data_IF_142321496839
#
_entry.id   IF_142321496839
#
_cell.length_a   1.000
_cell.length_b   1.000
_cell.length_c   1.000
_cell.angle_alpha   90.00
_cell.angle_beta   90.00
_cell.angle_gamma   90.00
#
_symmetry.space_group_name_H-M   'P 1'
#
loop_
_entity.id
_entity.type
_entity.pdbx_description
1 polymer ?
#
# COMPACT_ATOMS: atom_id res chain seq x y z
N UNK A 1 -10.78 17.14 19.06
CA UNK A 1 -10.02 16.17 19.56
C UNK A 1 -10.30 14.59 19.87
N UNK A 2 -10.94 14.75 21.19
CA UNK A 2 -11.73 13.24 21.66
C UNK A 2 -12.87 12.73 20.85
N UNK A 3 -13.76 13.91 20.27
CA UNK A 3 -15.01 13.50 19.79
C UNK A 3 -14.61 13.10 18.18
N UNK A 4 -13.84 13.95 17.38
CA UNK A 4 -13.44 13.41 16.49
C UNK A 4 -12.99 12.12 16.35
N UNK A 5 -11.95 11.45 17.21
CA UNK A 5 -11.45 10.15 17.23
C UNK A 5 -12.76 9.43 17.70
N UNK A 6 -13.89 9.38 18.59
CA UNK A 6 -14.92 8.64 18.53
C UNK A 6 -15.85 8.73 17.42
N UNK A 7 -15.95 9.64 17.03
CA UNK A 7 -16.75 9.91 15.56
C UNK A 7 -16.27 8.51 14.47
N UNK A 8 -14.60 8.84 14.25
CA UNK A 8 -14.24 8.29 13.21
C UNK A 8 -14.46 7.07 13.56
N UNK A 9 -14.24 6.42 14.88
CA UNK A 9 -14.05 5.04 15.68
C UNK A 9 -15.29 4.33 15.07
N UNK A 10 -15.97 5.25 15.36
CA UNK A 10 -17.95 4.93 14.87
C UNK A 10 -18.38 5.08 13.83
N UNK A 11 -17.49 5.74 12.31
CA UNK A 11 -18.11 5.74 11.58
C UNK A 11 -17.18 4.02 10.58
N UNK A 12 -15.91 4.27 11.54
CA UNK A 12 -15.52 2.83 11.06
C UNK A 12 -15.77 1.76 11.50
N UNK A 13 -16.12 1.90 12.61
CA UNK A 13 -16.90 0.48 12.71
C UNK A 13 -18.32 0.30 11.87
N UNK A 14 -19.17 1.33 11.78
CA UNK A 14 -20.59 0.94 11.12
C UNK A 14 -19.83 0.86 9.34
N UNK A 15 -18.92 1.30 8.60
CA UNK A 15 -18.52 0.84 7.27
C UNK A 15 -18.08 -0.46 7.61
N UNK A 16 -17.78 -0.77 8.68
CA UNK A 16 -16.75 -2.57 8.96
C UNK A 16 -18.52 -3.41 8.70
N UNK A 17 -19.34 -3.14 9.21
CA UNK A 17 -20.05 -3.56 9.50
C UNK A 17 -21.35 -4.02 8.21
N UNK A 18 -21.58 -2.53 7.52
CA UNK A 18 -22.19 -2.01 6.51
C UNK A 18 -21.56 -1.80 5.43
N UNK A 19 -20.49 -1.87 5.09
CA UNK A 19 -19.79 -1.60 4.22
C UNK A 19 -19.86 -1.97 2.91
N UNK A 20 -20.62 -3.51 2.62
CA UNK A 20 -21.16 -4.36 1.43
C UNK A 20 -21.73 -4.17 0.97
N UNK A 21 -23.22 -3.63 1.96
CA UNK A 21 -24.22 -3.07 1.93
C UNK A 21 -24.15 -1.62 1.41
N UNK A 22 -23.25 -0.98 2.14
CA UNK A 22 -23.72 0.44 1.43
C UNK A 22 -23.04 0.57 -0.67
N UNK A 23 -21.70 -0.60 -0.92
CA UNK A 23 -21.17 -0.75 -1.83
C UNK A 23 -22.60 -1.03 -2.80
N UNK A 24 -23.32 -2.07 -2.59
CA UNK A 24 -24.38 -2.59 -3.76
C UNK A 24 -25.50 -1.13 -3.56
N UNK A 25 -25.93 -0.79 -2.56
CA UNK A 25 -26.64 0.33 -2.87
C UNK A 25 -26.15 1.50 -3.56
N UNK A 26 -24.73 1.70 -3.35
CA UNK A 26 -24.13 2.85 -4.43
C UNK A 26 -24.10 2.63 -5.90
N UNK A 27 -23.95 1.09 -5.99
CA UNK A 27 -23.64 0.49 -7.35
C UNK A 27 -25.19 0.48 -7.69
N UNK A 28 -26.14 0.48 -7.38
CA UNK A 28 -27.61 0.65 -7.95
C UNK A 28 -28.19 1.63 -8.10
N UNK A 29 -27.75 3.08 -8.55
CA UNK A 29 -27.75 4.06 -8.93
C UNK A 29 -27.48 4.44 -9.58
N UNK A 30 -26.41 3.62 -10.11
CA UNK A 30 -25.47 3.60 -11.23
C UNK A 30 -25.98 3.30 -12.30
N UNK A 31 -26.41 3.82 -13.47
CA UNK A 31 -26.97 3.28 -14.74
C UNK A 31 -25.97 2.48 -15.25
N UNK A 32 -27.16 1.00 -16.10
CA UNK A 32 -26.66 -0.26 -16.15
C UNK A 32 -25.43 -0.26 -17.66
N UNK A 33 -25.28 0.77 -18.28
CA UNK A 33 -24.23 1.03 -18.92
C UNK A 33 -22.83 1.15 -18.45
N UNK A 34 -22.80 1.88 -16.94
CA UNK A 34 -21.49 1.87 -16.30
C UNK A 34 -21.14 1.27 -15.20
N UNK A 35 -22.26 0.31 -15.01
CA UNK A 35 -22.22 -0.52 -13.77
C UNK A 35 -20.61 -1.51 -13.96
N UNK A 36 -21.00 -1.90 -15.01
CA UNK A 36 -19.35 -3.07 -14.96
C UNK A 36 -18.02 -2.08 -14.70
N UNK A 37 -17.91 -0.69 -14.90
CA UNK A 37 -17.32 0.10 -14.50
C UNK A 37 -16.89 0.70 -13.12
N UNK A 38 -17.90 0.91 -12.67
CA UNK A 38 -17.91 0.91 -11.33
C UNK A 38 -18.14 0.20 -10.53
N UNK A 39 -17.74 -1.22 -10.82
CA UNK A 39 -17.62 -2.66 -10.48
C UNK A 39 -16.60 -2.66 -10.24
N UNK A 40 -15.70 -2.60 -11.46
CA UNK A 40 -13.89 -2.66 -11.90
C UNK A 40 -13.43 -1.64 -10.76
N UNK A 41 -13.89 -0.26 -10.89
CA UNK A 41 -13.52 0.54 -10.23
C UNK A 41 -13.62 0.43 -8.29
N UNK A 42 -14.43 0.02 -8.03
CA UNK A 42 -14.80 -0.63 -6.62
C UNK A 42 -13.44 -1.88 -6.23
N UNK A 43 -13.54 -3.29 -7.07
CA UNK A 43 -12.89 -3.79 -7.13
C UNK A 43 -11.81 -3.42 -6.74
N UNK A 44 -10.77 -2.85 -7.73
CA UNK A 44 -9.46 -2.07 -7.73
C UNK A 44 -9.40 -1.60 -6.47
N UNK A 45 -10.38 -0.21 -5.99
CA UNK A 45 -10.04 0.62 -5.13
C UNK A 45 -9.92 -0.42 -3.37
N UNK A 46 -10.70 -1.41 -3.38
CA UNK A 46 -10.81 -2.40 -2.36
C UNK A 46 -9.89 -3.67 -1.86
N UNK A 47 -9.11 -3.60 -3.09
CA UNK A 47 -7.93 -4.22 -3.66
C UNK A 47 -6.65 -3.49 -3.06
N UNK A 48 -6.65 -2.50 -3.45
CA UNK A 48 -5.54 -1.22 -3.24
C UNK A 48 -5.08 -0.87 -1.89
N UNK A 49 -6.79 -0.50 -1.46
CA UNK A 49 -6.55 -0.24 0.14
C UNK A 49 -5.91 -1.29 0.96
N UNK A 50 -7.32 -2.38 1.00
CA UNK A 50 -6.78 -3.76 1.74
C UNK A 50 -5.72 -4.29 1.41
N UNK A 51 -4.78 -4.25 0.84
CA UNK A 51 -3.96 -4.28 0.49
C UNK A 51 -3.17 -3.74 0.95
N UNK A 52 -3.06 -2.32 0.90
CA UNK A 52 -2.10 -1.74 1.55
C UNK A 52 -2.03 -1.81 3.35
N UNK A 53 -3.70 -1.84 3.88
CA UNK A 53 -4.00 -1.65 5.10
C UNK A 53 -3.28 -3.11 5.74
N UNK A 54 -3.28 -4.16 5.40
CA UNK A 54 -2.88 -4.99 5.78
C UNK A 54 -1.07 -5.59 5.45
N UNK A 55 -0.45 -5.41 4.55
CA UNK A 55 0.36 -4.60 4.55
C UNK A 55 1.21 -3.94 5.74
N UNK A 56 0.36 -2.91 5.99
CA UNK A 56 1.18 -1.88 6.65
C UNK A 56 1.04 -2.37 8.61
N UNK A 57 0.08 -3.02 8.48
CA UNK A 57 -0.42 -3.36 9.73
C UNK A 57 0.39 -4.65 10.55
N UNK A 58 0.71 -5.90 9.10
CA UNK A 58 1.87 -6.56 9.34
C UNK A 58 3.30 -6.08 9.47
N UNK A 59 3.47 -4.73 8.68
CA UNK A 59 4.41 -4.29 9.24
C UNK A 59 4.95 -3.61 10.51
N UNK A 60 3.99 -3.02 11.02
CA UNK A 60 3.57 -2.24 12.54
C UNK A 60 4.07 -3.51 13.16
N UNK A 61 3.36 -4.55 13.30
CA UNK A 61 3.57 -5.92 14.13
C UNK A 61 4.81 -6.02 14.27
N UNK A 62 5.69 -6.38 13.25
CA UNK A 62 6.86 -7.08 12.74
C UNK A 62 7.84 -6.54 13.24
N UNK A 63 7.87 -4.63 13.19
CA UNK A 63 8.55 -3.89 13.41
C UNK A 63 8.30 -3.38 15.29
N UNK A 64 7.43 -3.21 15.74
CA UNK A 64 6.83 -3.21 16.82
C UNK A 64 7.48 -4.45 17.92
N UNK A 65 7.36 -6.04 17.34
CA UNK A 65 7.75 -6.52 17.98
C UNK A 65 9.39 -6.56 17.65
N UNK A 66 10.02 -6.58 16.69
CA UNK A 66 11.41 -6.24 16.74
C UNK A 66 12.51 -5.42 17.53
N UNK A 67 11.65 -4.13 17.63
CA UNK A 67 12.19 -3.16 18.25
C UNK A 67 12.07 -3.46 20.12
N UNK A 68 10.75 -3.79 20.44
CA UNK A 68 10.39 -4.50 21.88
C UNK A 68 11.52 -5.63 21.94
N UNK A 69 11.95 -6.33 21.41
CA UNK A 69 12.80 -7.28 21.52
C UNK A 69 14.70 -7.05 21.73
N UNK A 70 14.72 -5.98 20.95
CA UNK A 70 16.21 -5.90 20.50
C UNK A 70 16.46 -4.56 21.75
N UNK A 71 15.31 -3.49 22.03
CA UNK A 71 15.41 -3.08 23.50
C UNK A 71 15.79 -3.50 24.33
N UNK A 72 15.07 -4.43 24.66
CA UNK A 72 15.06 -5.35 25.68
C UNK A 72 16.62 -6.41 26.20
N UNK A 73 17.08 -6.90 25.02
CA UNK A 73 18.34 -7.25 24.82
C UNK A 73 19.30 -6.34 24.78
N UNK A 74 19.12 -5.30 24.29
CA UNK A 74 20.21 -3.52 25.04
C UNK A 74 19.90 -3.35 26.65
N UNK A 75 19.18 -4.32 27.15
CA UNK A 75 18.85 -3.72 28.51
C UNK A 75 18.28 -2.38 28.88
N UNK A 76 17.35 -1.42 27.42
CA UNK A 76 16.91 -0.87 28.48
C UNK A 76 15.01 -1.14 29.03
N UNK A 77 15.18 -0.12 30.01
CA UNK A 77 13.77 0.02 30.54
C UNK A 77 12.73 -0.09 29.89
N UNK A 78 11.74 -0.20 30.10
CA UNK A 78 10.64 -0.21 29.16
C UNK A 78 10.45 -0.72 27.50
N UNK A 79 11.29 -1.81 27.45
CA UNK A 79 11.51 -2.48 26.32
C UNK A 79 10.09 -2.93 25.66
N UNK A 80 9.02 -2.92 26.12
CA UNK A 80 7.59 -3.20 25.35
C UNK A 80 6.95 -2.09 24.77
N UNK A 81 6.94 -1.21 25.75
CA UNK A 81 6.55 0.00 25.82
C UNK A 81 7.00 0.59 24.29
N UNK A 82 8.47 0.87 24.42
CA UNK A 82 9.34 0.70 23.38
C UNK A 82 9.01 0.03 21.93
N UNK A 83 8.57 -1.23 22.20
CA UNK A 83 8.42 -1.98 20.65
C UNK A 83 6.83 -1.51 20.81
N UNK A 84 5.69 -1.54 21.18
CA UNK A 84 4.36 -0.71 21.13
C UNK A 84 4.24 0.61 20.34
N UNK A 85 5.18 1.83 20.86
CA UNK A 85 5.44 2.65 19.98
C UNK A 85 5.76 2.75 18.96
N UNK A 86 6.94 2.17 18.61
CA UNK A 86 7.91 1.52 17.58
C UNK A 86 6.73 1.00 16.12
N UNK A 87 5.74 0.46 16.90
CA UNK A 87 4.88 -0.34 16.00
C UNK A 87 3.82 0.63 15.71
N UNK A 88 2.94 1.35 16.49
CA UNK A 88 2.49 2.56 16.05
C UNK A 88 2.91 3.47 15.17
N UNK A 89 3.88 4.01 15.80
CA UNK A 89 4.48 5.15 14.68
C UNK A 89 5.22 4.83 13.18
N UNK A 90 5.13 3.03 13.07
CA UNK A 90 5.31 2.32 11.71
C UNK A 90 4.29 2.40 10.61
N UNK A 91 3.03 2.77 11.47
CA UNK A 91 1.79 2.88 11.15
C UNK A 91 1.90 4.50 9.84
N UNK A 92 2.85 5.18 10.11
CA UNK A 92 2.51 6.42 8.67
C UNK A 92 4.06 6.20 8.36
N UNK A 93 3.77 5.95 6.59
CA UNK A 93 4.54 5.31 6.27
C UNK A 93 6.00 6.44 5.78
N UNK A 94 7.36 6.36 5.92
CA UNK A 94 8.64 6.71 5.89
C UNK A 94 8.61 7.61 7.01
N UNK A 95 7.96 8.12 7.85
CA UNK A 95 7.92 8.85 9.17
C UNK A 95 8.18 7.80 10.35
N UNK A 96 7.43 6.79 10.35
CA UNK A 96 7.42 5.66 11.13
C UNK A 96 8.81 4.80 11.31
N UNK A 97 9.69 4.46 11.05
CA UNK A 97 11.22 4.18 11.25
C UNK A 97 11.90 5.27 11.91
N UNK A 98 11.67 6.65 11.70
CA UNK A 98 12.32 7.67 11.90
C UNK A 98 12.04 8.30 13.67
N UNK A 99 10.77 8.04 13.43
CA UNK A 99 9.42 8.35 14.85
C UNK A 99 10.28 7.25 15.84
N UNK A 100 10.04 5.87 15.56
CA UNK A 100 10.37 5.00 16.23
C UNK A 100 11.82 5.05 17.20
N UNK A 101 12.63 5.28 16.30
CA UNK A 101 14.07 5.61 16.96
C UNK A 101 14.11 6.74 18.31
N UNK A 102 12.99 7.72 18.33
CA UNK A 102 13.52 9.07 19.06
C UNK A 102 12.91 8.82 20.54
N UNK A 103 12.32 7.73 21.03
CA UNK A 103 11.72 7.23 22.29
C UNK A 103 12.65 6.27 22.73
N UNK A 104 13.30 5.17 21.91
CA UNK A 104 14.21 4.48 22.09
C UNK A 104 15.37 4.98 22.63
N UNK A 105 16.27 6.46 21.83
CA UNK A 105 17.24 7.55 21.68
C UNK A 105 17.14 7.68 23.47
N UNK A 106 15.99 8.43 23.62
CA UNK A 106 15.53 9.63 24.67
C UNK A 106 16.12 8.23 26.12
N UNK A 107 15.20 7.10 25.90
CA UNK A 107 15.47 6.46 27.29
C UNK A 107 17.04 5.92 27.35
N UNK A 108 17.60 5.50 26.39
CA UNK A 108 18.97 5.23 26.16
C UNK A 108 20.26 6.49 26.55
N UNK A 109 19.69 7.69 26.29
CA UNK A 109 20.21 8.87 26.99
C UNK A 109 20.66 8.84 28.98
N UNK A 110 19.67 8.25 29.39
CA UNK A 110 19.88 7.79 30.95
C UNK A 110 20.26 6.53 31.36
N UNK A 111 21.36 5.55 29.90
CA UNK A 111 22.08 4.90 30.28
C UNK A 111 23.65 5.14 29.67
N UNK A 112 24.28 4.55 30.09
CA UNK A 112 26.22 4.73 29.98
C UNK A 112 25.86 4.77 28.35
N UNK A 113 26.58 6.05 27.99
CA UNK A 113 27.03 6.43 26.02
C UNK A 113 27.06 5.11 25.12
N UNK A 114 27.36 3.86 26.01
CA UNK A 114 27.94 2.50 24.43
C UNK A 114 26.43 1.85 24.42
N UNK A 115 25.05 2.56 25.28
CA UNK A 115 23.95 1.77 25.17
C UNK A 115 23.45 2.43 24.07
N UNK A 116 23.71 4.16 23.81
CA UNK A 116 22.88 4.57 23.07
C UNK A 116 23.47 4.50 21.56
N UNK A 117 24.86 4.17 22.12
CA UNK A 117 25.21 3.71 20.29
C UNK A 117 24.94 2.34 20.15
N UNK A 118 24.56 1.73 20.59
CA UNK A 118 24.04 -0.02 20.43
C UNK A 118 22.73 0.37 19.44
N UNK A 119 22.16 1.34 20.54
CA UNK A 119 20.79 1.80 20.17
C UNK A 119 20.48 2.36 18.88
N UNK A 120 21.12 3.19 18.48
CA UNK A 120 21.23 4.24 17.37
C UNK A 120 21.19 2.94 15.73
N UNK A 121 22.67 2.02 16.09
CA UNK A 121 23.30 1.04 15.42
C UNK A 121 21.81 -0.25 14.62
N UNK A 122 21.07 -0.93 16.29
CA UNK A 122 20.09 -1.96 16.46
C UNK A 122 18.67 -0.71 15.45
N UNK A 123 18.27 0.27 15.42
CA UNK A 123 17.33 1.03 14.70
C UNK A 123 17.92 1.05 13.46
N UNK A 124 19.11 1.36 12.93
CA UNK A 124 19.53 1.16 11.79
C UNK A 124 19.80 0.24 11.19
N UNK A 125 19.89 -0.80 11.43
CA UNK A 125 20.05 -2.08 11.08
C UNK A 125 18.03 -2.85 10.80
N UNK A 126 17.32 -2.86 11.71
CA UNK A 126 15.89 -2.68 11.35
C UNK A 126 15.55 -2.11 10.24
N UNK A 127 15.87 -0.81 9.90
CA UNK A 127 15.38 0.14 9.14
C UNK A 127 15.90 -0.32 7.64
N UNK A 128 17.69 -1.00 7.82
CA UNK A 128 18.04 -1.45 6.06
C UNK A 128 17.00 -2.62 5.91
N UNK A 129 16.51 -3.81 7.30
CA UNK A 129 16.14 -4.91 7.08
C UNK A 129 14.93 -4.64 6.30
N UNK A 130 13.71 -3.72 7.53
CA UNK A 130 12.62 -3.14 6.32
C UNK A 130 13.05 -2.60 5.20
N UNK A 131 13.07 -1.97 4.41
CA UNK A 131 13.38 -1.30 3.69
C UNK A 131 14.10 -2.13 2.36
N UNK A 132 15.13 -3.05 2.52
CA UNK A 132 15.15 -4.33 1.43
C UNK A 132 14.53 -5.37 1.54
N UNK A 133 13.93 -5.52 3.22
CA UNK A 133 13.69 -7.02 3.21
C UNK A 133 11.62 -6.85 3.18
N UNK A 134 11.16 -6.55 4.62
CA UNK A 134 10.19 -6.49 5.02
C UNK A 134 9.06 -5.76 3.79
N UNK A 135 9.49 -4.45 3.79
CA UNK A 135 8.68 -3.78 2.69
C UNK A 135 8.37 -4.13 1.32
N UNK A 136 9.24 -4.39 0.75
CA UNK A 136 8.71 -5.12 -0.61
C UNK A 136 8.34 -6.67 -0.51
N UNK A 137 8.25 -7.42 0.47
CA UNK A 137 7.65 -8.67 0.44
C UNK A 137 6.41 -8.73 1.36
N UNK A 138 6.33 -7.67 2.14
CA UNK A 138 4.82 -7.34 2.27
C UNK A 138 3.83 -6.63 2.05
N UNK A 139 4.52 -5.67 1.38
CA UNK A 139 3.39 -4.27 1.29
C UNK A 139 3.58 -4.46 -0.42
N UNK A 140 4.72 -5.30 -1.26
CA UNK A 140 4.47 -5.14 -2.48
C UNK A 140 4.63 -4.49 -3.74
N UNK A 141 3.98 -4.15 -4.51
CA UNK A 141 3.86 -3.41 -5.20
C UNK A 141 2.21 -2.91 -5.40
N UNK A 142 1.84 -3.10 -4.21
CA UNK A 142 0.58 -2.69 -3.51
C UNK A 142 0.03 -1.31 -4.18
N UNK A 143 0.03 -0.26 -4.36
CA UNK A 143 -0.21 0.79 -4.75
C UNK A 143 0.52 1.42 -5.94
N UNK A 144 1.31 0.68 -6.62
CA UNK A 144 1.90 1.11 -8.09
C UNK A 144 2.51 2.38 -8.00
N UNK A 145 2.61 3.03 -6.77
CA UNK A 145 2.94 4.74 -7.34
C UNK A 145 4.49 4.72 -7.48
N UNK A 146 4.80 6.00 -7.87
CA UNK A 146 6.63 6.42 -8.02
C UNK A 146 6.63 6.83 -6.71
N UNK A 147 8.04 6.70 -6.21
CA UNK A 147 7.97 6.92 -4.52
C UNK A 147 8.14 8.45 -4.24
N UNK A 148 8.51 9.56 -5.02
CA UNK A 148 8.32 10.91 -5.00
C UNK A 148 6.52 11.33 -4.88
N UNK A 149 5.52 10.42 -5.81
CA UNK A 149 4.06 10.19 -5.72
C UNK A 149 3.57 10.22 -4.50
N UNK A 150 3.94 8.84 -3.59
CA UNK A 150 4.12 8.96 -2.33
C UNK A 150 4.21 9.78 -0.89
N UNK A 151 5.49 10.33 -1.64
CA UNK A 151 5.94 11.41 -1.16
C UNK A 151 4.69 12.64 -0.67
N UNK A 152 4.46 12.98 -1.89
CA UNK A 152 3.70 14.14 -2.28
C UNK A 152 1.93 14.06 -1.47
N UNK A 153 1.75 12.48 -1.84
CA UNK A 153 0.59 12.19 -1.22
C UNK A 153 0.66 12.40 0.56
N UNK A 154 1.69 11.74 0.65
CA UNK A 154 1.67 12.19 2.20
C UNK A 154 2.24 13.16 2.94
N UNK A 155 2.77 14.31 2.42
CA UNK A 155 2.76 15.43 2.88
C UNK A 155 1.10 16.37 2.52
N UNK A 156 0.97 16.18 1.47
CA UNK A 156 -1.08 16.63 1.13
C UNK A 156 -1.52 16.09 2.31
N UNK A 157 -1.48 15.31 2.10
CA UNK A 157 -2.47 14.33 3.63
C UNK A 157 -2.09 14.76 5.13
N UNK A 158 -0.56 15.06 5.67
CA UNK A 158 -0.47 15.69 6.55
C UNK A 158 -1.33 17.43 6.85
N UNK A 159 -1.21 18.03 5.44
CA UNK A 159 -1.67 19.64 5.51
C UNK A 159 -3.38 19.29 5.92
N UNK A 160 -3.52 18.61 4.99
CA UNK A 160 -5.13 18.64 4.82
C UNK A 160 -5.90 17.84 6.78
N UNK A 161 -5.31 16.96 6.88
CA UNK A 161 -5.99 16.06 7.91
C UNK A 161 -5.08 15.85 8.52
N UNK A 162 -3.91 16.60 9.17
CA UNK A 162 -3.12 15.99 10.14
C UNK A 162 -2.63 14.30 9.77
N UNK A 163 -2.46 13.95 11.01
CA UNK A 163 -1.84 12.28 11.38
C UNK A 163 -3.04 11.23 10.16
N UNK A 164 -4.41 11.72 10.44
CA UNK A 164 -5.45 10.61 9.70
C UNK A 164 -4.82 10.49 8.68
N UNK A 165 -4.78 12.15 7.66
CA UNK A 165 -4.44 12.23 6.52
C UNK A 165 -3.13 11.54 6.13
N UNK A 166 -2.32 11.74 6.85
CA UNK A 166 -1.10 11.06 6.35
C UNK A 166 -0.91 9.36 6.39
N UNK A 167 -1.54 9.35 6.92
CA UNK A 167 -2.26 7.54 7.04
C UNK A 167 -2.80 6.93 6.13
N UNK A 168 -3.34 7.72 5.80
CA UNK A 168 -4.76 7.43 4.49
C UNK A 168 -3.94 8.11 3.40
N UNK A 169 -2.93 8.86 3.26
CA UNK A 169 -2.50 9.67 1.65
C UNK A 169 -2.25 8.76 1.48
N UNK A 170 -1.35 7.85 1.47
CA UNK A 170 -0.82 7.20 0.50
C UNK A 170 -1.77 6.03 -0.33
N UNK A 171 -3.21 5.27 0.46
CA UNK A 171 -3.81 4.59 -0.38
C UNK A 171 -4.69 5.36 -1.39
N UNK A 172 -5.16 6.23 -0.70
CA UNK A 172 -6.02 7.22 -1.58
C UNK A 172 -5.49 7.60 -2.60
N UNK A 173 -4.16 7.96 -2.87
CA UNK A 173 -3.47 8.61 -3.96
C UNK A 173 -3.28 7.53 -4.91
N UNK A 174 -2.82 5.90 -4.40
CA UNK A 174 -2.91 4.60 -5.21
C UNK A 174 -4.34 4.47 -5.78
N UNK A 175 -5.54 4.53 -5.12
CA UNK A 175 -6.50 4.34 -5.52
C UNK A 175 -7.06 5.35 -6.62
N UNK A 176 -6.43 7.15 -6.44
CA UNK A 176 -6.29 7.90 -7.32
C UNK A 176 -5.66 7.61 -8.57
N UNK A 177 -4.52 7.00 -8.84
CA UNK A 177 -3.68 6.62 -9.38
C UNK A 177 -4.84 6.12 -10.69
N UNK A 178 -5.27 4.58 -10.33
CA UNK A 178 -6.13 3.81 -10.92
C UNK A 178 -6.88 4.25 -11.39
N UNK A 179 -7.72 4.93 -10.95
CA UNK A 179 -8.84 5.78 -11.06
C UNK A 179 -8.52 6.89 -12.50
N UNK A 180 -7.57 7.43 -12.50
CA UNK A 180 -6.74 8.52 -13.15
C UNK A 180 -5.74 7.58 -14.82
N UNK A 181 -5.53 6.46 -14.35
CA UNK A 181 -5.08 5.38 -15.38
C UNK A 181 -6.20 4.87 -16.42
N UNK A 182 -7.13 4.16 -15.58
CA UNK A 182 -8.45 3.83 -16.30
C UNK A 182 -9.34 5.25 -16.78
N UNK A 183 -9.17 5.82 -16.50
CA UNK A 183 -9.78 7.32 -17.01
C UNK A 183 -8.84 7.84 -18.61
N UNK A 184 -8.19 7.43 -17.80
CA UNK A 184 -6.62 8.26 -19.42
C UNK A 184 -6.60 7.18 -20.89
N UNK A 185 -6.96 5.52 -20.24
CA UNK A 185 -7.29 4.37 -21.62
C UNK A 185 -8.41 4.56 -22.03
N UNK A 186 -9.65 5.22 -21.34
CA UNK A 186 -10.55 4.92 -22.19
C UNK A 186 -10.93 6.26 -22.75
N UNK A 187 -10.01 7.48 -22.36
CA UNK A 187 -10.19 9.00 -23.47
C UNK A 187 -8.54 8.64 -24.70
N UNK A 188 -7.97 7.97 -24.39
CA UNK A 188 -7.15 7.57 -25.71
C UNK A 188 -6.56 5.96 -26.18
N UNK A 189 -7.32 5.11 -25.70
CA UNK A 189 -7.57 3.84 -26.18
C UNK A 189 -9.02 4.01 -26.90
N UNK A 190 -9.54 4.89 -27.52
CA UNK A 190 -10.32 5.00 -28.53
C UNK A 190 -9.65 4.48 -29.99
N UNK A 191 -8.43 3.36 -29.88
CA UNK A 191 -8.02 2.91 -31.15
C UNK A 191 -9.25 2.54 -32.00
N UNK A 192 -9.44 2.97 -33.02
CA UNK A 192 -10.34 2.58 -34.19
C UNK A 192 -9.85 0.98 -34.44
N UNK A 193 -10.83 0.06 -34.80
CA UNK A 193 -10.76 -1.16 -34.75
C UNK A 193 -9.37 -1.67 -35.80
N UNK A 194 -8.51 -2.27 -34.89
CA UNK A 194 -7.43 -2.36 -36.00
C UNK A 194 -8.22 -3.46 -37.08
N UNK A 195 -7.74 -3.20 -38.38
CA UNK A 195 -8.76 -3.81 -39.78
C UNK A 195 -7.87 -5.31 -39.24
N UNK A 196 -8.87 -5.85 -39.03
CA UNK A 196 -8.42 -7.52 -39.20
C UNK A 196 -7.76 -7.75 -40.58
N UNK A 197 -6.20 -8.31 -40.29
CA UNK A 197 -5.41 -8.36 -41.60
C UNK A 197 -6.25 -9.61 -41.93
N UNK A 198 -6.65 -9.19 -43.40
CA UNK A 198 -7.10 -10.79 -43.73
C UNK A 198 -6.65 -11.23 -43.91
N UNK A 199 -6.12 -12.48 -43.21
CA UNK A 199 -4.80 -13.81 -43.58
C UNK A 199 -5.35 -14.12 -45.06
N UNK A 200 -4.54 -13.38 -46.08
CA UNK A 200 -4.80 -13.95 -47.45
C UNK A 200 -4.48 -15.44 -47.20
N UNK A 201 -5.37 -16.00 -48.55
CA UNK A 201 -5.43 -17.39 -48.32
C UNK A 201 -4.22 -17.96 -48.81
N UNK A 202 -3.21 -18.65 -48.06
CA UNK A 202 -2.47 -19.31 -48.43
C UNK A 202 -2.51 -20.37 -49.57
N UNK A 203 -2.03 -20.00 -50.52
CA UNK A 203 -1.72 -20.60 -51.90
C UNK A 203 -1.26 -22.31 -51.61
N UNK A 204 -2.32 -23.40 -51.85
CA UNK A 204 -2.51 -24.63 -51.78
C UNK A 204 -1.30 -25.10 -52.56
N UNK A 205 -0.16 -24.75 -52.36
CA UNK A 205 1.24 -25.72 -53.20
C UNK A 205 0.32 -27.29 -53.42
N UNK A 206 -0.33 -27.38 -54.64
CA UNK A 206 -0.03 -29.13 -55.06
C UNK A 206 0.62 -29.57 -55.32
N UNK A 207 1.46 -30.20 -54.55
CA UNK A 207 2.69 -30.95 -54.79
C UNK A 207 1.96 -32.22 -56.03
N UNK A 208 2.38 -31.45 -57.38
CA UNK A 208 1.96 -33.21 -58.04
C UNK A 208 3.32 -33.80 -57.81
N UNK A 209 2.99 -35.21 -56.95
CA UNK A 209 3.58 -35.88 -57.20
C UNK A 209 3.93 -36.90 -58.25
N UNK A 210 4.41 -36.66 -59.21
CA UNK A 210 4.97 -37.28 -60.72
C UNK A 210 5.53 -38.49 -59.76
N UNK A 211 4.20 -39.65 -60.20
CA UNK A 211 4.79 -41.14 -60.65
C UNK A 211 5.69 -41.10 -61.56
N UNK A 212 7.25 -42.12 -61.41
CA UNK A 212 7.98 -42.16 -62.22
C UNK A 212 8.11 -43.45 -61.46
N UNK A 213 7.94 -44.59 -62.10
CA UNK A 213 8.28 -45.81 -62.05
C UNK A 213 8.83 -46.59 -63.45
N UNK A 214 10.28 -46.74 -63.04
CA UNK A 214 10.47 -47.87 -63.71
C UNK A 214 11.67 -48.29 -63.55
#
# INVERSE_FOLDING_TARGET
>A
MILDIVLALVISLYLLVDGTRFGERSLAIIPSQHRAKALFLQDNASRVLGGYLRGQLTLAVIIGILAGVGTALLGLPYAVVLGVLAGLFELVPMFGPILSVVPAVLVALFMPFPTVVWVVLFFLVIQQVENNVLAPRISGHAVGLHPLGAMFALLAGFQLAGLLGGLFAVPLAGVLWVLLGAAYRNVVVAEPPRPRRRLLPVPSFRLHARKIIR
#
